data_IF_927574174229
#
_entry.id   IF_927574174229
#
_cell.length_a   1.000
_cell.length_b   1.000
_cell.length_c   1.000
_cell.angle_alpha   90.00
_cell.angle_beta   90.00
_cell.angle_gamma   90.00
#
_symmetry.space_group_name_H-M   'P 1'
#
loop_
_entity.id
_entity.type
_entity.pdbx_description
1 polymer ?
#
# COMPACT_ATOMS: atom_id res chain seq x y z
N UNK A 1 -49.51 25.22 3.02
CA UNK A 1 -49.22 23.93 2.72
C UNK A 1 -48.11 23.11 1.96
N UNK A 2 -48.26 23.73 0.37
CA UNK A 2 -47.24 23.39 -0.48
C UNK A 2 -45.78 23.73 -0.01
N UNK A 3 -45.33 24.66 0.53
CA UNK A 3 -43.94 25.22 1.30
C UNK A 3 -43.50 24.74 2.24
N UNK A 4 -44.77 23.94 3.65
CA UNK A 4 -44.53 22.96 4.14
C UNK A 4 -44.09 21.46 3.80
N UNK A 5 -44.49 21.17 2.98
CA UNK A 5 -44.53 19.85 2.17
C UNK A 5 -42.80 20.25 1.62
N UNK A 6 -42.53 21.26 0.70
CA UNK A 6 -41.23 21.27 -0.09
C UNK A 6 -40.02 21.34 1.64
N UNK A 7 -39.88 22.42 2.29
CA UNK A 7 -39.49 21.85 3.32
C UNK A 7 -38.95 20.56 4.10
N UNK A 8 -39.96 19.70 4.31
CA UNK A 8 -40.00 18.47 4.82
C UNK A 8 -39.30 17.26 4.11
N UNK A 9 -39.73 17.48 2.75
CA UNK A 9 -38.99 16.49 1.73
C UNK A 9 -37.74 16.88 1.80
N UNK A 10 -37.18 18.08 1.99
CA UNK A 10 -35.72 18.57 1.84
C UNK A 10 -35.01 18.09 3.37
N UNK A 11 -35.37 18.16 4.16
CA UNK A 11 -34.90 17.73 5.22
C UNK A 11 -34.63 15.92 5.65
N UNK A 12 -35.69 15.03 4.79
CA UNK A 12 -35.80 13.71 4.59
C UNK A 12 -34.41 12.88 3.71
N UNK A 13 -33.98 14.19 3.43
CA UNK A 13 -32.91 13.93 2.47
C UNK A 13 -31.77 14.34 3.51
N UNK A 14 -31.23 13.42 4.54
CA UNK A 14 -29.97 14.43 4.72
C UNK A 14 -28.77 12.83 4.24
N UNK A 15 -27.92 13.30 3.15
CA UNK A 15 -27.15 12.78 2.72
C UNK A 15 -25.68 12.28 3.71
N UNK A 16 -25.99 10.62 4.40
CA UNK A 16 -24.99 10.59 4.92
C UNK A 16 -23.82 10.55 4.41
N UNK A 17 -22.95 11.65 4.30
CA UNK A 17 -21.55 11.98 4.46
C UNK A 17 -20.98 10.98 4.85
N UNK A 18 -20.50 9.72 4.06
CA UNK A 18 -19.80 8.65 4.65
C UNK A 18 -18.43 9.17 4.86
N UNK A 19 -17.66 9.19 5.62
CA UNK A 19 -16.19 9.36 5.54
C UNK A 19 -15.62 8.01 5.12
N UNK A 20 -14.43 8.63 4.57
CA UNK A 20 -13.38 7.91 3.61
C UNK A 20 -12.27 6.87 5.35
N UNK A 21 -12.18 5.66 4.53
CA UNK A 21 -11.09 4.81 5.29
C UNK A 21 -9.92 4.56 4.83
N UNK A 22 -8.94 4.97 4.69
CA UNK A 22 -7.46 5.31 4.34
C UNK A 22 -6.60 4.22 5.57
N UNK A 23 -6.12 2.46 4.41
CA UNK A 23 -5.59 1.32 5.05
C UNK A 23 -3.73 1.79 4.91
N UNK A 24 -2.90 1.95 5.43
CA UNK A 24 -1.75 2.60 5.31
C UNK A 24 -0.62 1.69 5.33
N UNK A 25 0.03 0.72 3.98
CA UNK A 25 0.64 -0.89 3.95
C UNK A 25 2.00 -0.24 3.65
N UNK A 26 2.59 -0.47 4.69
CA UNK A 26 4.28 -0.48 4.32
C UNK A 26 5.10 -1.64 4.26
N UNK A 27 6.38 -1.64 3.08
CA UNK A 27 6.85 -2.12 2.31
C UNK A 27 7.70 -2.82 3.20
N UNK A 28 8.73 -3.83 2.51
CA UNK A 28 9.77 -4.18 3.36
C UNK A 28 10.61 -3.79 4.11
N UNK A 29 10.81 -4.65 4.98
CA UNK A 29 11.79 -3.73 6.64
C UNK A 29 10.52 -2.15 6.79
N UNK A 30 9.61 -2.17 6.44
CA UNK A 30 9.03 -1.14 6.78
C UNK A 30 8.49 -1.27 8.19
N UNK A 31 7.42 -0.25 8.77
CA UNK A 31 6.63 -0.41 9.88
C UNK A 31 5.55 0.28 9.65
N UNK A 32 4.72 0.41 10.81
CA UNK A 32 3.12 1.13 10.66
C UNK A 32 4.16 2.55 10.62
N UNK A 33 5.54 3.10 11.27
CA UNK A 33 6.30 4.48 11.48
C UNK A 33 6.46 4.73 10.26
N UNK A 34 6.56 4.07 9.29
CA UNK A 34 7.15 4.48 8.34
C UNK A 34 6.27 5.66 7.65
N UNK A 35 4.95 5.60 7.72
CA UNK A 35 4.22 6.82 6.76
C UNK A 35 4.64 7.84 8.10
N UNK A 36 4.85 7.78 9.26
CA UNK A 36 4.97 8.59 10.18
C UNK A 36 6.49 9.65 10.29
N UNK A 37 7.45 9.09 10.14
CA UNK A 37 8.58 9.18 9.79
C UNK A 37 8.58 10.25 8.32
N UNK A 38 8.26 9.49 7.45
CA UNK A 38 8.44 10.30 5.73
C UNK A 38 7.30 11.42 6.08
N UNK A 39 6.61 11.46 7.39
CA UNK A 39 5.87 13.15 7.07
C UNK A 39 4.38 12.75 6.03
N UNK A 40 4.28 11.80 5.52
CA UNK A 40 2.80 11.42 5.00
C UNK A 40 1.58 11.68 5.89
N UNK A 41 1.92 11.43 6.90
CA UNK A 41 0.51 11.67 8.05
C UNK A 41 0.49 12.98 8.21
N UNK A 42 1.48 13.31 8.62
CA UNK A 42 1.33 15.15 9.04
C UNK A 42 0.46 15.37 7.83
N UNK A 43 1.22 15.16 6.45
CA UNK A 43 -0.11 15.88 5.18
C UNK A 43 -1.26 15.56 5.14
N UNK A 44 -1.82 14.24 5.42
CA UNK A 44 -2.65 14.06 5.31
C UNK A 44 -3.70 14.53 6.63
N UNK A 45 -3.14 14.66 8.25
CA UNK A 45 -3.25 15.02 8.99
C UNK A 45 -3.69 16.87 8.56
N UNK A 46 -2.98 16.87 8.06
CA UNK A 46 -3.20 18.99 8.17
C UNK A 46 -4.05 19.09 6.81
N UNK A 47 -4.91 17.91 6.08
CA UNK A 47 -5.91 17.53 5.26
C UNK A 47 -7.22 17.53 5.81
N UNK A 48 -7.15 16.89 7.20
CA UNK A 48 -8.14 16.94 7.40
C UNK A 48 -8.71 15.46 7.60
N UNK A 49 -7.70 14.73 7.60
CA UNK A 49 -7.81 13.13 7.68
C UNK A 49 -7.07 12.83 9.05
N UNK A 50 -7.85 11.95 10.06
CA UNK A 50 -7.17 11.46 11.14
C UNK A 50 -7.15 10.07 11.78
N UNK A 51 -6.06 10.46 12.34
CA UNK A 51 -5.14 9.30 12.47
C UNK A 51 -6.20 8.61 13.36
N UNK A 52 -6.67 7.19 12.87
CA UNK A 52 -7.65 6.18 13.79
C UNK A 52 -6.82 5.05 14.54
N UNK A 53 -5.57 5.08 14.61
CA UNK A 53 -4.56 3.75 14.87
C UNK A 53 -3.64 2.95 14.57
N UNK A 54 -2.96 2.59 15.53
CA UNK A 54 -1.81 1.41 14.30
C UNK A 54 -2.84 -0.21 14.53
N UNK A 55 -2.72 -0.43 13.71
CA UNK A 55 -3.35 -2.22 13.58
C UNK A 55 -1.96 -3.11 13.76
N UNK A 56 -2.04 -3.90 14.43
CA UNK A 56 -0.74 -4.49 14.46
C UNK A 56 -1.94 -6.36 14.49
N UNK A 57 -0.51 -7.25 14.25
CA UNK A 57 -1.02 -8.89 14.53
C UNK A 57 -2.06 -8.84 15.85
N UNK A 58 -1.64 -8.32 17.44
CA UNK A 58 -2.35 -8.34 18.09
C UNK A 58 -3.39 -7.91 18.49
N UNK A 59 -3.82 -6.97 17.87
CA UNK A 59 -4.98 -6.24 17.84
C UNK A 59 -4.82 -4.67 17.35
N UNK A 60 -6.00 -3.31 17.48
CA UNK A 60 -5.84 -2.35 17.51
C UNK A 60 -5.08 -1.63 18.36
N UNK A 61 -3.87 -0.59 17.97
CA UNK A 61 -3.33 -0.06 19.01
C UNK A 61 -4.15 1.66 18.63
N UNK A 62 -5.71 2.04 19.06
CA UNK A 62 -6.81 3.29 19.08
C UNK A 62 -5.77 4.58 18.92
N UNK A 63 -6.30 5.18 18.50
CA UNK A 63 -6.19 6.95 18.65
C UNK A 63 -7.48 7.51 18.91
N UNK A 64 -7.21 8.45 19.08
CA UNK A 64 -8.83 9.54 19.63
C UNK A 64 -9.45 9.67 18.17
N UNK A 65 -10.74 9.40 17.43
CA UNK A 65 -10.82 10.07 16.25
C UNK A 65 -12.50 10.20 16.55
N UNK A 66 -12.88 10.86 15.54
CA UNK A 66 -14.13 11.79 15.57
C UNK A 66 -14.85 11.14 14.59
N UNK A 67 -16.27 10.80 15.11
CA UNK A 67 -16.87 9.55 14.18
C UNK A 67 -17.39 10.26 12.40
N UNK A 68 -17.51 11.02 12.59
CA UNK A 68 -17.79 12.11 10.98
C UNK A 68 -16.28 12.60 10.42
N UNK A 69 -14.96 12.32 10.75
CA UNK A 69 -14.59 12.33 9.75
C UNK A 69 -13.59 11.70 9.29
N UNK A 70 -12.93 11.62 7.79
CA UNK A 70 -11.88 10.76 6.82
C UNK A 70 -10.65 10.44 7.93
N UNK A 71 -10.25 8.94 8.00
CA UNK A 71 -9.71 8.26 8.80
C UNK A 71 -8.54 7.82 8.07
N UNK A 72 -7.61 7.23 9.04
CA UNK A 72 -6.52 6.50 8.35
C UNK A 72 -6.08 5.31 9.40
N UNK A 73 -5.65 4.31 8.75
CA UNK A 73 -5.10 3.36 10.22
C UNK A 73 -3.33 3.39 9.23
N UNK A 74 -2.64 3.12 9.77
CA UNK A 74 -1.27 2.04 9.55
C UNK A 74 -1.46 1.10 9.96
N UNK A 75 -1.03 -0.39 9.29
CA UNK A 75 -0.53 -1.74 9.25
C UNK A 75 0.92 -2.06 10.24
N UNK A 76 0.91 -2.71 10.84
CA UNK A 76 1.95 -3.42 11.43
C UNK A 76 2.17 -4.81 10.81
N UNK A 77 3.01 -5.12 9.31
CA UNK A 77 2.69 -6.01 8.77
C UNK A 77 4.34 -7.10 9.53
N UNK A 78 4.59 -8.26 9.37
CA UNK A 78 5.63 -8.78 9.43
C UNK A 78 6.62 -8.93 8.05
N UNK A 79 6.98 -7.58 7.37
CA UNK A 79 7.61 -7.02 6.63
C UNK A 79 8.90 -8.02 5.99
N UNK A 80 9.33 -9.42 6.75
CA UNK A 80 10.15 -10.08 6.42
C UNK A 80 9.70 -11.34 6.03
N UNK A 81 8.53 -11.59 6.03
CA UNK A 81 7.59 -13.09 6.08
C UNK A 81 7.15 -12.63 4.71
N UNK A 82 6.76 -14.27 3.91
CA UNK A 82 6.32 -13.97 2.48
C UNK A 82 5.41 -13.49 2.26
N UNK A 83 5.01 -12.76 0.95
CA UNK A 83 3.81 -12.26 0.74
C UNK A 83 2.59 -12.78 1.04
N UNK A 84 2.38 -14.09 0.63
CA UNK A 84 1.27 -14.39 0.85
C UNK A 84 1.12 -14.40 2.21
N UNK A 85 1.73 -14.87 3.25
CA UNK A 85 1.38 -14.59 5.08
C UNK A 85 1.66 -13.38 5.12
N UNK A 86 2.06 -12.28 4.78
CA UNK A 86 1.50 -10.80 4.84
C UNK A 86 0.19 -10.85 4.74
N UNK A 87 -0.59 -11.16 3.32
CA UNK A 87 -1.61 -10.67 3.05
C UNK A 87 -2.75 -11.34 3.62
N UNK A 88 -2.62 -12.51 3.89
CA UNK A 88 -3.58 -13.26 5.29
C UNK A 88 -3.36 -12.00 6.57
N UNK A 89 -2.50 -12.01 6.79
CA UNK A 89 -3.01 -11.56 8.40
C UNK A 89 -3.31 -9.57 7.87
N UNK A 90 -2.97 -9.34 6.73
CA UNK A 90 -3.65 -7.89 6.37
C UNK A 90 -5.43 -7.94 6.34
N UNK A 91 -5.90 -9.16 5.56
CA UNK A 91 -7.56 -9.65 5.32
C UNK A 91 -7.77 -9.32 6.84
N UNK A 92 -7.06 -10.37 7.69
CA UNK A 92 -7.69 -10.11 9.79
C UNK A 92 -7.72 -9.03 9.70
N UNK A 93 -6.96 -7.89 9.37
CA UNK A 93 -7.10 -6.14 9.59
C UNK A 93 -8.20 -5.40 8.92
N UNK A 94 -8.31 -5.82 7.80
CA UNK A 94 -9.20 -5.08 6.79
C UNK A 94 -10.65 -5.67 7.23
N UNK A 95 -10.59 -7.20 8.27
CA UNK A 95 -11.93 -7.35 8.57
C UNK A 95 -12.06 -6.46 9.57
N UNK A 96 -11.17 -6.18 10.16
CA UNK A 96 -11.16 -4.84 11.72
C UNK A 96 -11.92 -3.85 11.10
N UNK A 97 -11.38 -3.51 10.39
CA UNK A 97 -11.13 -2.12 9.67
C UNK A 97 -13.08 -1.64 9.31
N UNK A 98 -13.14 -3.07 8.66
CA UNK A 98 -14.62 -3.02 8.42
C UNK A 98 -15.65 -3.47 8.89
N UNK A 99 -15.58 -4.08 10.40
CA UNK A 99 -16.03 -4.47 11.45
C UNK A 99 -15.96 -2.62 12.32
N UNK A 100 -15.30 -1.55 12.35
CA UNK A 100 -15.44 -0.51 12.84
C UNK A 100 -15.94 0.79 11.87
N UNK A 101 -15.76 0.52 10.64
CA UNK A 101 -16.54 1.14 9.97
C UNK A 101 -17.39 0.87 8.90
N UNK A 102 -18.59 0.54 9.59
CA UNK A 102 -19.85 -0.35 8.61
C UNK A 102 -20.13 0.22 7.60
N UNK A 103 -20.24 0.05 6.54
CA UNK A 103 -20.62 1.37 5.34
C UNK A 103 -19.61 2.38 5.11
N UNK A 104 -18.58 2.56 5.95
CA UNK A 104 -17.53 3.99 5.41
C UNK A 104 -16.59 3.20 4.28
N UNK A 105 -16.40 3.89 3.27
CA UNK A 105 -15.57 3.18 2.15
C UNK A 105 -14.06 2.92 2.55
N UNK A 106 -13.36 1.57 2.23
CA UNK A 106 -11.91 1.83 2.12
C UNK A 106 -11.30 2.21 1.07
N UNK A 107 -9.95 2.96 1.50
CA UNK A 107 -8.69 3.19 0.30
C UNK A 107 -7.67 2.16 0.84
N UNK A 108 -7.14 1.37 0.22
CA UNK A 108 -5.68 0.70 0.47
C UNK A 108 -4.54 1.52 -0.11
N UNK A 109 -3.47 2.09 0.59
CA UNK A 109 -2.27 2.55 0.02
C UNK A 109 -0.98 1.61 0.76
N UNK A 110 -0.26 0.78 -0.72
CA UNK A 110 0.48 -0.15 -0.24
C UNK A 110 1.68 1.25 -1.05
N UNK A 111 3.21 0.71 -0.10
CA UNK A 111 4.27 1.55 -0.58
C UNK A 111 5.22 0.59 -0.64
N UNK A 112 5.88 0.08 -1.62
CA UNK A 112 6.97 -0.80 -2.14
C UNK A 112 6.27 -2.35 -2.16
N UNK A 113 7.22 -3.33 -1.43
CA UNK A 113 6.55 -4.57 -0.94
C UNK A 113 4.68 -4.82 -0.55
N UNK A 114 4.62 -3.61 0.00
CA UNK A 114 2.99 -3.42 0.62
C UNK A 114 1.86 -3.50 -0.06
N UNK A 115 2.39 -2.98 -1.20
CA UNK A 115 1.40 -2.48 -2.48
C UNK A 115 0.94 -3.87 -3.41
N UNK A 116 2.04 -5.11 -3.36
CA UNK A 116 2.17 -6.09 -3.83
C UNK A 116 1.35 -6.51 -2.77
N UNK A 117 1.65 -7.13 -1.20
CA UNK A 117 0.55 -7.63 -0.53
C UNK A 117 -0.91 -6.93 -0.33
N UNK A 118 -1.03 -5.83 -0.82
CA UNK A 118 -2.21 -5.54 -0.60
C UNK A 118 -2.84 -6.12 -2.13
N UNK A 119 -2.05 -5.84 -3.04
CA UNK A 119 -2.98 -6.65 -4.55
C UNK A 119 -3.32 -8.11 -3.55
N UNK A 120 -2.42 -8.97 -3.05
CA UNK A 120 -2.18 -10.56 -2.47
C UNK A 120 -3.89 -10.80 -2.41
N UNK A 121 -3.69 -9.58 -1.23
CA UNK A 121 -5.02 -9.66 -0.13
C UNK A 121 -6.68 -9.51 -0.76
N UNK A 122 -6.58 -8.64 -1.89
CA UNK A 122 -7.16 -8.47 -2.72
C UNK A 122 -7.73 -10.08 -3.46
N UNK A 123 -7.13 -10.26 -4.38
CA UNK A 123 -6.92 -11.50 -5.21
C UNK A 123 -7.32 -12.54 -4.29
N UNK A 124 -6.87 -12.98 -3.10
CA UNK A 124 -7.30 -13.66 -1.79
C UNK A 124 -8.64 -13.93 -1.98
N UNK A 125 -9.33 -12.82 -2.00
CA UNK A 125 -10.63 -12.64 -1.42
C UNK A 125 -10.88 -12.85 -0.62
N UNK A 126 -12.41 -12.34 0.28
CA UNK A 126 -13.04 -13.02 1.60
C UNK A 126 -12.78 -11.30 2.48
N UNK A 127 -12.40 -10.05 1.59
CA UNK A 127 -12.85 -8.74 2.34
C UNK A 127 -13.60 -8.09 1.61
N UNK A 128 -14.38 -7.39 2.39
CA UNK A 128 -15.25 -6.40 1.11
C UNK A 128 -14.31 -5.25 0.38
N UNK A 129 -14.92 -5.40 -1.00
CA UNK A 129 -14.45 -4.67 -2.04
C UNK A 129 -13.66 -3.23 -1.64
N UNK A 130 -12.52 -2.35 -1.44
CA UNK A 130 -12.22 -1.22 -1.00
C UNK A 130 -13.04 -0.74 -2.45
N UNK A 131 -12.53 0.44 -2.13
CA UNK A 131 -13.04 1.65 -3.04
C UNK A 131 -11.90 1.96 -4.17
N UNK A 132 -10.21 1.61 -3.68
CA UNK A 132 -9.17 1.83 -4.75
C UNK A 132 -8.29 1.12 -3.38
N UNK A 133 -7.07 1.19 -4.83
CA UNK A 133 -5.77 0.20 -4.38
C UNK A 133 -4.85 1.54 -5.25
N UNK A 134 -4.18 2.51 -3.91
CA UNK A 134 -3.18 3.18 -4.65
C UNK A 134 -1.97 2.27 -4.37
N UNK A 135 -0.76 2.67 -5.31
CA UNK A 135 0.57 1.62 -4.90
C UNK A 135 1.50 3.08 -5.48
N UNK A 136 2.68 3.13 -4.30
CA UNK A 136 3.56 3.54 -4.52
C UNK A 136 5.15 2.98 -4.63
N UNK A 137 5.54 3.42 -5.79
CA UNK A 137 6.90 2.28 -6.20
C UNK A 137 6.84 0.82 -5.96
N UNK A 138 5.89 0.06 -6.19
CA UNK A 138 5.60 -1.30 -5.73
C UNK A 138 6.07 -2.13 -6.75
N UNK A 139 6.76 -2.92 -6.78
CA UNK A 139 7.54 -4.24 -7.91
C UNK A 139 6.70 -5.27 -8.12
N UNK A 140 5.44 -4.64 -8.90
CA UNK A 140 4.84 -6.07 -8.97
C UNK A 140 4.80 -6.79 -10.74
N UNK A 141 5.84 -6.30 -11.27
CA UNK A 141 6.41 -7.29 -11.73
C UNK A 141 7.87 -8.31 -11.59
N UNK A 142 7.92 -7.79 -10.07
CA UNK A 142 9.67 -7.79 -9.36
C UNK A 142 10.67 -6.84 -9.26
N UNK A 143 11.46 -7.07 -9.34
CA UNK A 143 12.85 -6.52 -9.11
C UNK A 143 13.82 -7.13 -8.85
N UNK A 144 15.40 -6.89 -9.93
CA UNK A 144 16.71 -7.71 -9.70
C UNK A 144 17.67 -7.42 -8.66
N UNK A 145 16.94 -6.27 -7.54
CA UNK A 145 17.62 -5.89 -6.27
C UNK A 145 16.76 -7.15 -5.38
N UNK A 146 16.06 -7.62 -5.75
CA UNK A 146 15.42 -9.03 -4.68
C UNK A 146 16.59 -10.03 -5.24
N UNK A 147 17.10 -10.35 -6.22
CA UNK A 147 17.77 -11.11 -6.84
C UNK A 147 19.50 -11.34 -6.10
N UNK A 148 19.50 -9.83 -6.27
CA UNK A 148 20.88 -9.47 -5.88
C UNK A 148 20.99 -9.73 -4.45
N UNK A 149 20.08 -9.27 -3.60
CA UNK A 149 19.86 -9.83 -2.40
C UNK A 149 20.05 -11.43 -1.48
N UNK A 150 19.46 -11.96 -2.27
CA UNK A 150 19.25 -13.67 -2.41
C UNK A 150 20.78 -14.02 -2.57
N UNK A 151 21.75 -13.68 -3.81
CA UNK A 151 23.10 -13.75 -4.54
C UNK A 151 24.15 -13.28 -3.04
N UNK A 152 23.54 -12.36 -2.16
CA UNK A 152 24.40 -11.78 -0.92
C UNK A 152 24.81 -12.94 0.01
N UNK A 153 24.31 -14.01 -0.13
CA UNK A 153 24.79 -15.03 0.73
C UNK A 153 26.02 -16.13 0.05
N UNK A 154 26.61 -15.61 -0.77
CA UNK A 154 27.87 -16.30 -1.16
C UNK A 154 28.91 -15.27 -1.55
N UNK A 155 29.37 -14.38 -1.51
CA UNK A 155 30.14 -13.33 -1.77
C UNK A 155 30.25 -12.01 -0.82
N UNK A 156 31.34 -11.65 -0.71
CA UNK A 156 32.11 -10.75 0.08
C UNK A 156 32.38 -9.36 -0.97
N UNK A 157 31.36 -8.17 -0.77
CA UNK A 157 31.59 -6.52 -1.38
C UNK A 157 31.40 -6.62 -2.96
N UNK A 158 30.85 -5.39 -2.81
CA UNK A 158 30.64 -4.16 -2.09
C UNK A 158 29.20 -3.29 -1.89
N UNK A 159 28.95 -3.14 -0.69
CA UNK A 159 27.70 -2.73 -1.12
C UNK A 159 27.37 -1.19 -0.22
N UNK A 160 26.77 -0.54 -1.30
CA UNK A 160 26.06 0.89 -0.73
C UNK A 160 24.81 1.17 -0.32
N UNK A 161 24.10 0.62 -0.94
CA UNK A 161 22.46 1.01 -0.75
C UNK A 161 21.89 -0.04 0.22
N UNK A 162 22.08 -1.36 0.27
CA UNK A 162 22.07 -1.86 1.16
C UNK A 162 22.64 -1.71 2.32
N UNK A 163 23.96 -1.45 2.58
CA UNK A 163 24.07 -0.97 3.74
C UNK A 163 23.75 0.25 4.65
N UNK A 164 23.21 1.40 3.80
CA UNK A 164 22.51 2.10 4.51
C UNK A 164 20.98 1.71 4.81
N UNK A 165 20.42 0.83 4.86
CA UNK A 165 19.22 0.73 5.57
C UNK A 165 20.14 -0.50 6.27
N UNK A 166 20.92 -1.23 5.99
CA UNK A 166 21.29 -2.56 6.94
C UNK A 166 22.51 -2.20 7.44
N UNK A 167 22.84 -1.35 8.83
CA UNK A 167 24.51 -1.82 9.94
C UNK A 167 23.67 -3.15 10.44
N UNK A 168 24.89 -3.87 10.82
CA UNK A 168 24.81 -4.47 11.68
C UNK A 168 24.03 -6.02 11.43
N UNK A 169 24.73 -7.05 10.43
CA UNK A 169 23.73 -8.37 10.69
C UNK A 169 23.10 -8.67 9.09
N UNK A 170 23.73 -7.97 7.58
CA UNK A 170 22.83 -8.05 6.97
C UNK A 170 22.26 -9.68 6.39
N UNK A 171 23.64 -10.55 6.84
CA UNK A 171 23.25 -12.19 7.05
C UNK A 171 22.19 -12.25 7.80
N UNK A 172 21.69 -11.88 8.85
CA UNK A 172 20.85 -12.63 9.35
C UNK A 172 19.36 -11.72 9.28
N UNK A 173 19.36 -10.37 8.81
CA UNK A 173 18.08 -9.90 7.79
C UNK A 173 18.15 -10.58 6.39
N UNK A 174 18.81 -10.93 5.73
CA UNK A 174 18.59 -11.61 4.30
C UNK A 174 18.00 -12.90 4.60
N UNK A 175 18.67 -13.63 5.67
CA UNK A 175 18.58 -15.21 5.86
C UNK A 175 17.00 -14.93 6.23
N UNK A 176 16.42 -14.06 7.41
CA UNK A 176 14.82 -13.49 8.28
C UNK A 176 13.96 -13.69 7.05
N UNK A 177 14.73 -12.85 5.99
CA UNK A 177 13.89 -12.68 5.07
C UNK A 177 13.79 -12.87 3.58
N UNK A 178 14.51 -13.82 3.89
CA UNK A 178 14.77 -15.05 2.21
C UNK A 178 13.51 -15.41 1.75
N UNK A 179 12.27 -15.66 2.05
CA UNK A 179 10.72 -15.70 1.85
C UNK A 179 10.14 -14.67 1.31
N UNK A 180 10.03 -13.55 1.61
CA UNK A 180 9.92 -12.24 1.04
C UNK A 180 10.74 -11.74 -0.28
N UNK A 181 11.79 -12.31 -0.05
CA UNK A 181 12.74 -11.81 -1.41
C UNK A 181 12.61 -12.70 -2.55
N UNK A 182 12.10 -13.99 -2.39
CA UNK A 182 11.90 -15.25 -3.00
C UNK A 182 10.52 -14.73 -4.08
N UNK A 183 9.71 -13.96 -3.05
CA UNK A 183 8.23 -13.63 -3.85
C UNK A 183 8.34 -12.43 -4.59
N UNK A 184 9.44 -11.31 -4.73
CA UNK A 184 9.87 -10.23 -5.28
C UNK A 184 10.84 -10.21 -6.02
N UNK A 185 11.19 -11.31 -6.83
CA UNK A 185 12.01 -11.57 -7.58
C UNK A 185 11.11 -11.40 -9.36
N UNK A 186 11.94 -11.30 -10.27
CA UNK A 186 11.19 -11.09 -11.35
C UNK A 186 10.20 -11.92 -11.37
N UNK A 187 9.00 -11.76 -12.23
CA UNK A 187 7.67 -12.78 -12.38
C UNK A 187 8.53 -14.19 -13.92
N UNK A 188 8.17 -15.29 -13.20
CA UNK A 188 8.40 -16.10 -14.17
C UNK A 188 7.79 -17.40 -13.81
N UNK A 189 7.23 -18.52 -14.60
CA UNK A 189 6.91 -19.60 -14.59
C UNK A 189 6.92 -20.37 -13.10
N UNK A 190 6.46 -20.67 -12.00
CA UNK A 190 6.15 -21.25 -11.18
C UNK A 190 6.55 -20.35 -9.77
N UNK A 191 6.65 -18.93 -9.84
CA UNK A 191 6.85 -18.24 -8.71
C UNK A 191 5.46 -17.07 -8.54
N UNK A 192 5.63 -16.58 -7.06
CA UNK A 192 4.14 -15.81 -6.80
C UNK A 192 3.47 -14.60 -7.47
N UNK A 193 4.75 -13.91 -7.88
CA UNK A 193 4.18 -12.50 -9.03
C UNK A 193 3.82 -13.09 -10.20
N UNK A 194 4.16 -14.24 -11.23
CA UNK A 194 3.69 -15.16 -11.77
C UNK A 194 2.03 -15.46 -11.75
N UNK A 195 2.43 -15.74 -10.98
CA UNK A 195 0.64 -16.54 -10.46
C UNK A 195 -0.07 -15.13 -10.43
N UNK A 196 0.33 -14.55 -9.01
CA UNK A 196 -0.41 -13.13 -8.98
C UNK A 196 -0.73 -12.57 -10.07
N UNK A 197 -0.38 -11.87 -11.07
CA UNK A 197 -0.70 -11.09 -12.51
C UNK A 197 -1.59 -11.99 -13.18
N UNK A 198 -1.38 -13.42 -12.98
CA UNK A 198 -2.86 -13.98 -13.88
C UNK A 198 -4.06 -14.26 -13.37
N UNK A 199 -4.15 -13.58 -12.14
CA UNK A 199 -5.62 -13.88 -11.18
C UNK A 199 -6.56 -13.00 -11.61
N UNK A 200 -7.50 -13.09 -11.94
CA UNK A 200 -8.64 -12.25 -11.55
C UNK A 200 -8.57 -10.98 -10.28
N UNK A 201 -8.58 -9.79 -10.88
CA UNK A 201 -8.27 -8.57 -9.68
C UNK A 201 -10.12 -8.42 -9.29
N UNK A 202 -10.43 -7.63 -8.40
CA UNK A 202 -11.33 -7.04 -7.83
C UNK A 202 -11.58 -6.02 -9.33
N UNK A 203 -12.96 -5.41 -9.20
CA UNK A 203 -13.25 -4.18 -10.19
C UNK A 203 -13.09 -3.11 -9.27
N UNK A 204 -12.11 -2.38 -9.00
CA UNK A 204 -11.65 -1.45 -8.41
C UNK A 204 -10.85 -0.57 -8.99
N UNK A 205 -11.09 0.84 -8.49
CA UNK A 205 -9.92 1.53 -9.25
C UNK A 205 -8.22 1.58 -8.36
N UNK A 206 -7.44 1.20 -9.38
CA UNK A 206 -5.51 1.04 -9.45
C UNK A 206 -5.49 2.48 -9.65
N UNK A 207 -4.84 3.04 -9.12
CA UNK A 207 -3.58 3.67 -8.97
C UNK A 207 -2.32 3.35 -8.71
N UNK A 208 -1.45 3.43 -9.81
CA UNK A 208 0.20 3.37 -9.62
C UNK A 208 0.93 4.90 -9.62
N UNK A 209 1.52 5.14 -8.43
CA UNK A 209 2.23 6.22 -8.47
C UNK A 209 3.98 5.94 -8.36
N UNK A 210 4.35 5.83 -10.01
CA UNK A 210 5.66 5.49 -10.37
C UNK A 210 6.90 6.14 -9.82
N UNK A 211 7.30 5.98 -9.82
CA UNK A 211 9.09 7.12 -9.43
C UNK A 211 9.83 6.74 -10.53
N UNK A 212 10.35 7.46 -11.46
CA UNK A 212 11.68 7.31 -12.17
C UNK A 212 12.76 7.67 -12.27
N UNK A 213 13.15 7.42 -10.86
CA UNK A 213 14.22 7.95 -10.50
C UNK A 213 15.11 9.36 -11.20
N UNK A 214 16.55 9.50 -10.97
CA UNK A 214 17.03 10.48 -12.15
C UNK A 214 17.11 10.20 -13.49
N UNK A 215 17.22 9.12 -13.95
CA UNK A 215 17.58 8.52 -15.70
C UNK A 215 15.92 8.11 -15.66
N UNK A 216 14.56 8.22 -15.58
CA UNK A 216 13.64 8.03 -15.89
C UNK A 216 13.50 6.55 -16.22
N UNK A 217 14.08 5.49 -15.85
CA UNK A 217 14.01 3.98 -15.49
C UNK A 217 13.65 3.36 -14.44
N UNK A 218 13.56 4.34 -13.55
CA UNK A 218 12.57 3.64 -11.90
C UNK A 218 13.47 4.29 -10.93
N UNK A 219 12.90 3.92 -10.08
CA UNK A 219 13.90 4.13 -8.12
C UNK A 219 14.84 3.22 -8.49
N UNK A 220 15.77 3.45 -7.56
CA UNK A 220 16.95 2.69 -7.03
C UNK A 220 16.77 1.64 -6.93
N UNK A 221 15.96 1.19 -6.67
CA UNK A 221 15.27 -0.43 -6.20
C UNK A 221 14.34 -0.78 -6.96
N UNK A 222 13.53 -0.36 -7.61
CA UNK A 222 12.22 -0.70 -8.45
C UNK A 222 12.24 0.08 -9.75
N UNK A 223 12.29 -0.74 -11.12
CA UNK A 223 12.26 -0.50 -12.54
C UNK A 223 10.82 0.42 -12.84
N UNK A 224 11.02 1.00 -13.30
CA UNK A 224 9.29 1.77 -13.81
C UNK A 224 8.42 0.82 -14.03
N UNK A 225 8.96 0.14 -15.25
CA UNK A 225 7.60 -0.68 -15.94
C UNK A 225 7.36 -1.71 -14.76
N UNK A 226 7.63 -2.40 -13.66
CA UNK A 226 7.31 -2.64 -12.71
C UNK A 226 6.08 -2.67 -11.56
N UNK A 227 6.46 -0.82 -11.55
CA UNK A 227 5.63 0.03 -10.49
C UNK A 227 4.14 -0.55 -11.08
N UNK A 228 4.14 0.14 -12.32
CA UNK A 228 2.65 0.20 -13.45
C UNK A 228 1.98 -1.15 -13.29
N UNK A 229 0.87 -1.11 -12.92
CA UNK A 229 0.39 -2.08 -12.86
C UNK A 229 -0.98 -2.14 -14.00
N UNK A 230 -0.13 -0.89 -15.27
CA UNK A 230 -0.93 -1.60 -16.25
C UNK A 230 0.23 -2.50 -17.06
N UNK A 231 0.98 -2.91 -16.86
CA UNK A 231 1.81 -3.75 -17.41
C UNK A 231 1.76 -5.42 -17.17
N UNK A 232 0.60 -5.39 -15.88
CA UNK A 232 0.36 -6.70 -15.50
C UNK A 232 -0.99 -7.14 -16.49
N UNK A 233 -1.01 -8.05 -17.24
CA UNK A 233 -1.88 -8.52 -18.06
C UNK A 233 -3.52 -8.74 -17.72
N UNK A 234 -3.57 -8.80 -16.40
CA UNK A 234 -4.94 -8.52 -15.85
C UNK A 234 -5.32 -7.59 -15.33
N UNK A 235 -4.89 -6.34 -15.54
CA UNK A 235 -4.84 -5.18 -14.96
C UNK A 235 -4.87 -3.95 -15.83
N UNK A 236 -4.47 -4.65 -17.37
CA UNK A 236 -3.42 -3.43 -18.41
C UNK A 236 -5.20 -2.42 -18.87
N UNK A 237 -4.97 -1.47 -18.37
CA UNK A 237 -5.87 -0.35 -19.30
C UNK A 237 -7.34 0.12 -18.50
N UNK A 238 -6.47 -1.38 -16.67
CA UNK A 238 -7.21 -0.40 -15.75
C UNK A 238 -7.00 0.24 -14.50
N UNK A 239 -5.62 0.64 -14.82
CA UNK A 239 -4.42 1.41 -13.43
C UNK A 239 -4.43 2.71 -13.98
N UNK A 240 -5.08 3.65 -13.88
CA UNK A 240 -4.01 5.47 -13.61
C UNK A 240 -2.94 5.20 -13.62
N UNK A 241 -1.89 6.05 -13.95
CA UNK A 241 -0.64 6.49 -13.59
C UNK A 241 -0.19 7.44 -13.72
N UNK A 242 0.46 7.92 -12.45
CA UNK A 242 1.17 9.28 -11.85
C UNK A 242 2.86 8.74 -11.83
N UNK A 243 3.40 9.50 -12.39
CA UNK A 243 4.88 9.63 -12.24
C UNK A 243 5.23 10.86 -11.41
N UNK A 244 6.60 10.38 -10.75
CA UNK A 244 7.31 11.36 -10.27
C UNK A 244 8.97 11.11 -9.94
N UNK A 245 9.99 12.36 -10.12
CA UNK A 245 10.79 12.07 -9.80
C UNK A 245 11.54 11.76 -8.78
N UNK A 246 11.71 10.63 -7.52
CA UNK A 246 11.79 10.56 -6.50
C UNK A 246 12.68 9.25 -5.81
N UNK A 247 13.63 9.12 -5.17
CA UNK A 247 13.90 7.86 -4.89
C UNK A 247 12.84 6.75 -3.90
N UNK A 248 13.47 5.75 -3.83
CA UNK A 248 11.95 4.90 -3.36
C UNK A 248 11.53 5.08 -1.97
N UNK A 249 12.52 5.77 -1.37
CA UNK A 249 11.97 5.71 0.33
C UNK A 249 10.50 6.86 0.30
N UNK A 250 9.18 7.04 1.32
CA UNK A 250 8.11 7.42 1.54
C UNK A 250 8.89 9.22 1.62
N UNK A 251 8.48 10.10 1.27
CA UNK A 251 8.84 11.66 1.52
C UNK A 251 7.54 11.86 2.01
N UNK A 252 7.65 13.00 2.37
CA UNK A 252 6.69 14.23 2.17
C UNK A 252 5.82 14.38 1.23
N UNK A 253 6.40 14.25 0.13
CA UNK A 253 5.56 14.94 -1.12
C UNK A 253 4.84 13.40 -1.62
N UNK A 254 4.68 12.21 -0.85
CA UNK A 254 3.81 11.52 -0.91
C UNK A 254 2.32 11.37 -0.44
N UNK A 255 2.68 12.33 0.85
CA UNK A 255 1.62 12.68 1.47
C UNK A 255 0.77 13.71 0.91
N UNK A 256 1.17 14.39 0.37
CA UNK A 256 0.59 15.50 -0.89
C UNK A 256 0.02 15.13 -2.15
N UNK A 257 0.49 14.43 -2.75
CA UNK A 257 -0.20 13.51 -4.05
C UNK A 257 -1.45 12.40 -3.06
N UNK A 258 -1.10 11.71 -1.86
CA UNK A 258 -2.17 10.71 -1.57
C UNK A 258 -3.47 11.70 -1.29
N UNK A 259 -3.25 13.02 -0.20
CA UNK A 259 -4.57 14.05 -0.46
C UNK A 259 -4.96 14.35 -1.77
N UNK A 260 -4.09 14.23 -2.65
CA UNK A 260 -4.88 15.15 -4.27
C UNK A 260 -5.61 13.70 -4.63
N UNK A 261 -5.18 12.91 -4.40
CA UNK A 261 -5.68 11.67 -5.46
C UNK A 261 -7.29 11.09 -4.16
N UNK A 262 -7.18 11.48 -2.87
CA UNK A 262 -8.20 10.77 -2.02
C UNK A 262 -9.35 12.08 -2.16
N UNK A 263 -9.17 13.30 -2.36
CA UNK A 263 -10.28 13.99 -2.52
C UNK A 263 -10.85 13.97 -4.25
N UNK A 264 -9.66 13.42 -5.27
CA UNK A 264 -10.49 12.78 -6.46
C UNK A 264 -11.40 11.90 -6.06
N UNK A 265 -12.14 11.03 -5.12
CA UNK A 265 -12.86 9.63 -5.00
C UNK A 265 -14.15 9.63 -4.63
#
# INVERSE_FOLDING_TARGET
MKRLILSLVLSLTSLQLFADVAVLIHGYLGSAHSWQHSGVNAALVGQGWQPAGIITPRGLLPAPVDAAANKFYSVELPSMGPVGLQADVLRGMLGLVSQRHPGESVVLIGHSAGGVVARMALVQGGINPPKALITIASPHLGTLRAVEALDETDDPFPISTIKELFSDGLYDVVRDSWAVLLDLVPERPGNLLFWLNRQPHPPIRYISIVRTGPIGMGDELVPAFSQDMNNIHALSGQSEMRLYSVSHALQPLDGRVLVELLAEM
#
